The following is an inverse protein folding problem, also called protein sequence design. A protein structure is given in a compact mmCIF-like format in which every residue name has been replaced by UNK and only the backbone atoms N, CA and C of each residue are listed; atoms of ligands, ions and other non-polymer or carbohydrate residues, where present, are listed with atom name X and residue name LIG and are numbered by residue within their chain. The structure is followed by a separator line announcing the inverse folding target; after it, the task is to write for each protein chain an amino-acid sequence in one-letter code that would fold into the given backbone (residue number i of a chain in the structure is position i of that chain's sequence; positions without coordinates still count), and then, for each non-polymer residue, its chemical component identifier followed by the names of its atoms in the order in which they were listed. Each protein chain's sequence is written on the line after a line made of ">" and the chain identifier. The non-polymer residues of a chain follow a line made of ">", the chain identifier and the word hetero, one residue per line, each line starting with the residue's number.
data_IF_981708788583
#
_entry.id   IF_981708788583
#
_cell.length_a   1.000
_cell.length_b   1.000
_cell.length_c   1.000
_cell.angle_alpha   90.00
_cell.angle_beta   90.00
_cell.angle_gamma   90.00
#
_symmetry.space_group_name_H-M   'P 1'
#
loop_
_entity.id
_entity.type
_entity.pdbx_description
1 polymer ?
#
# COMPACT_ATOMS: atom_id res chain seq x y z
N UNK A 1 -19.49 19.33 11.02
CA UNK A 1 -19.36 19.23 12.92
C UNK A 1 -20.55 17.49 12.59
N UNK A 2 -20.22 16.61 12.01
CA UNK A 2 -20.90 15.42 12.53
C UNK A 2 -21.16 14.99 13.81
N UNK A 3 -22.45 14.29 13.67
CA UNK A 3 -23.39 13.53 15.21
C UNK A 3 -22.08 12.76 15.21
N UNK A 4 -21.75 12.62 16.49
CA UNK A 4 -20.41 11.62 16.96
C UNK A 4 -21.57 10.45 16.67
N UNK A 5 -21.37 9.25 16.57
CA UNK A 5 -21.95 8.70 16.01
C UNK A 5 -22.56 7.47 17.40
N UNK A 6 -23.98 8.42 17.38
CA UNK A 6 -24.16 7.35 19.13
C UNK A 6 -24.45 6.44 19.16
N UNK A 7 -23.50 4.81 19.61
CA UNK A 7 -23.75 3.58 20.02
C UNK A 7 -25.64 3.46 20.50
N UNK A 8 -25.81 2.35 19.43
CA UNK A 8 -27.02 2.22 19.53
C UNK A 8 -27.04 1.17 20.60
N UNK A 9 -28.09 1.30 22.18
CA UNK A 9 -28.67 1.00 22.73
C UNK A 9 -28.65 -0.72 22.86
N UNK A 10 -28.74 -1.51 21.98
CA UNK A 10 -28.88 -3.07 21.73
C UNK A 10 -27.25 -3.85 21.94
N UNK A 11 -26.77 -3.35 20.99
CA UNK A 11 -25.41 -2.65 21.10
C UNK A 11 -24.74 -3.02 22.09
N UNK A 12 -24.74 -1.39 22.96
CA UNK A 12 -24.53 -1.28 24.26
C UNK A 12 -24.32 -2.60 25.29
N UNK A 13 -25.83 -2.96 25.42
CA UNK A 13 -26.49 -4.25 26.04
C UNK A 13 -26.05 -5.51 25.82
N UNK A 14 -25.46 -5.90 24.37
CA UNK A 14 -24.24 -6.58 24.24
C UNK A 14 -22.88 -6.65 25.04
N UNK A 15 -22.52 -5.75 24.83
CA UNK A 15 -21.09 -5.03 25.10
C UNK A 15 -20.72 -5.61 26.60
N UNK A 16 -22.05 -5.09 27.43
CA UNK A 16 -22.24 -5.21 29.08
C UNK A 16 -22.40 -6.96 29.05
N UNK A 17 -22.92 -8.04 28.71
CA UNK A 17 -23.11 -9.52 28.84
C UNK A 17 -21.79 -9.76 28.73
N UNK A 18 -21.58 -10.86 30.11
CA UNK A 18 -19.93 -11.15 30.12
C UNK A 18 -19.80 -12.09 28.98
N UNK A 19 -18.68 -12.02 28.65
CA UNK A 19 -17.81 -13.53 27.85
C UNK A 19 -17.62 -14.59 28.73
N UNK A 20 -18.09 -15.62 28.32
CA UNK A 20 -17.43 -17.25 28.89
C UNK A 20 -16.56 -17.80 27.63
N UNK A 21 -15.44 -18.48 28.62
CA UNK A 21 -14.42 -19.35 28.02
C UNK A 21 -15.03 -20.52 27.50
N UNK A 22 -15.12 -20.87 26.47
CA UNK A 22 -15.97 -22.51 25.55
C UNK A 22 -14.55 -23.48 25.81
N UNK A 23 -14.44 -24.21 26.30
CA UNK A 23 -13.64 -25.50 26.01
C UNK A 23 -13.32 -25.55 24.47
N UNK A 24 -14.12 -25.05 23.65
CA UNK A 24 -13.79 -26.21 22.17
C UNK A 24 -14.00 -24.33 21.64
N UNK A 25 -13.03 -24.09 20.09
CA UNK A 25 -13.26 -22.75 19.48
C UNK A 25 -14.80 -23.04 18.93
N UNK A 26 -15.13 -21.97 18.46
CA UNK A 26 -16.53 -21.81 17.63
C UNK A 26 -15.33 -20.74 16.54
N UNK A 27 -16.23 -21.30 15.33
CA UNK A 27 -15.87 -20.68 14.20
C UNK A 27 -16.55 -18.69 14.29
N UNK A 28 -15.72 -17.93 14.12
CA UNK A 28 -16.05 -16.81 13.86
C UNK A 28 -16.21 -16.27 12.79
N UNK A 29 -16.86 -14.84 12.54
CA UNK A 29 -16.43 -14.01 11.25
C UNK A 29 -15.71 -12.66 11.73
N UNK A 30 -14.39 -12.85 10.69
CA UNK A 30 -13.50 -11.80 10.56
C UNK A 30 -13.50 -11.31 9.48
N UNK A 31 -13.69 -9.76 9.56
CA UNK A 31 -13.60 -8.96 8.90
C UNK A 31 -11.94 -8.24 8.30
N UNK A 32 -11.74 -8.20 7.10
CA UNK A 32 -10.12 -7.52 7.33
C UNK A 32 -10.44 -6.52 6.51
N UNK A 33 -9.65 -5.12 7.03
CA UNK A 33 -9.07 -4.07 6.24
C UNK A 33 -7.75 -4.41 5.47
N UNK A 34 -7.92 -4.09 4.38
CA UNK A 34 -6.86 -4.26 3.63
C UNK A 34 -5.85 -3.58 3.28
N UNK A 35 -5.93 -2.09 3.00
CA UNK A 35 -4.76 -1.02 2.91
C UNK A 35 -4.72 -0.70 3.89
N UNK A 36 -2.86 -0.46 4.69
CA UNK A 36 -2.19 -0.39 5.94
C UNK A 36 -2.53 -1.31 6.86
N UNK A 37 -3.03 -2.30 6.77
CA UNK A 37 -3.59 -3.38 7.67
C UNK A 37 -2.73 -4.54 7.10
N UNK A 38 -3.02 -5.18 6.55
CA UNK A 38 -2.18 -6.41 5.41
C UNK A 38 -1.37 -6.19 4.30
N UNK A 39 -1.99 -4.66 3.54
CA UNK A 39 -0.87 -4.03 2.76
C UNK A 39 -0.41 -3.07 2.68
N UNK A 40 1.11 -2.59 2.60
CA UNK A 40 1.14 -1.35 2.12
C UNK A 40 1.22 -0.91 0.79
N UNK A 41 0.59 0.69 0.62
CA UNK A 41 0.49 0.86 -0.90
C UNK A 41 1.27 2.11 -1.15
N UNK A 42 2.22 1.85 -1.86
CA UNK A 42 3.11 3.34 -2.05
C UNK A 42 2.51 3.89 -3.49
N UNK A 43 2.46 3.44 -4.47
CA UNK A 43 2.43 4.09 -5.52
C UNK A 43 0.76 3.54 -5.97
N UNK A 44 -0.13 4.26 -6.89
CA UNK A 44 -1.63 3.51 -7.08
C UNK A 44 -1.69 1.93 -7.73
N UNK A 45 -0.36 1.68 -8.26
CA UNK A 45 -0.54 0.00 -8.42
C UNK A 45 0.43 -0.47 -8.14
N UNK A 46 1.24 -0.72 -7.12
CA UNK A 46 2.14 -1.14 -6.26
C UNK A 46 1.98 -1.65 -4.47
N UNK A 47 1.64 -2.75 -4.53
CA UNK A 47 1.67 -2.90 -2.89
C UNK A 47 2.48 -4.05 -2.02
N UNK A 48 2.67 -3.77 -1.28
CA UNK A 48 3.85 -4.66 -0.49
C UNK A 48 3.07 -5.62 0.99
N UNK A 49 3.22 -6.92 0.59
CA UNK A 49 2.80 -7.62 1.77
C UNK A 49 3.24 -7.01 3.13
N UNK A 50 2.76 -7.18 4.64
CA UNK A 50 3.04 -7.42 5.99
C UNK A 50 3.69 -8.37 5.94
N UNK A 51 4.52 -8.49 6.67
CA UNK A 51 5.67 -9.71 7.05
C UNK A 51 4.63 -10.68 7.82
N UNK A 52 4.91 -11.95 7.65
CA UNK A 52 4.08 -13.49 7.34
C UNK A 52 2.76 -13.22 7.42
N UNK A 53 2.37 -12.56 5.96
CA UNK A 53 1.21 -12.41 5.37
C UNK A 53 0.54 -13.78 4.83
N UNK A 54 1.03 -14.61 4.41
CA UNK A 54 0.90 -16.28 3.75
C UNK A 54 0.26 -16.84 5.26
N UNK A 55 1.10 -16.83 6.28
CA UNK A 55 1.40 -17.38 7.85
C UNK A 55 -0.24 -16.86 8.24
N UNK A 56 -0.38 -15.58 8.16
CA UNK A 56 -1.57 -15.41 8.79
C UNK A 56 -2.94 -16.02 7.72
N UNK A 57 -2.90 -15.71 6.47
CA UNK A 57 -4.02 -16.71 5.69
C UNK A 57 -4.03 -17.48 5.87
N UNK A 58 -2.90 -18.34 5.99
CA UNK A 58 -3.34 -19.88 6.18
C UNK A 58 -3.84 -20.34 7.69
N UNK A 59 -3.81 -19.56 8.09
CA UNK A 59 -4.27 -19.54 9.92
C UNK A 59 -5.89 -19.04 10.00
N UNK A 60 -6.55 -17.90 9.00
CA UNK A 60 -7.35 -17.39 9.76
C UNK A 60 -8.36 -17.73 8.37
N UNK A 61 -8.09 -18.57 7.03
CA UNK A 61 -8.66 -19.03 6.16
C UNK A 61 -9.12 -20.18 6.73
N UNK A 62 -8.71 -21.42 7.90
CA UNK A 62 -8.74 -22.21 8.19
C UNK A 62 -9.84 -22.19 9.69
N UNK A 63 -9.22 -21.02 10.40
CA UNK A 63 -10.00 -21.06 11.31
C UNK A 63 -11.53 -19.58 11.94
N UNK A 64 -11.54 -19.36 10.26
CA UNK A 64 -12.61 -18.12 10.79
C UNK A 64 -13.47 -18.11 9.13
N UNK A 65 -14.71 -18.02 8.63
CA UNK A 65 -15.21 -17.24 7.55
C UNK A 65 -14.50 -15.90 7.82
N UNK A 66 -14.12 -15.34 6.53
CA UNK A 66 -13.15 -14.39 6.14
C UNK A 66 -14.09 -13.42 4.86
N UNK A 67 -14.68 -12.37 5.61
CA UNK A 67 -14.84 -10.99 4.76
C UNK A 67 -13.50 -9.91 4.49
N UNK A 68 -13.52 -9.63 3.49
CA UNK A 68 -12.22 -8.73 3.06
C UNK A 68 -13.34 -7.39 2.46
N UNK A 69 -13.24 -6.48 3.57
CA UNK A 69 -13.70 -5.12 3.27
C UNK A 69 -12.81 -3.69 3.12
N UNK A 70 -12.30 -3.53 1.83
CA UNK A 70 -11.55 -2.58 1.37
C UNK A 70 -11.79 -1.50 0.72
N UNK A 71 -11.70 -0.54 1.36
CA UNK A 71 -11.43 1.23 0.59
C UNK A 71 -10.65 1.10 -0.92
N UNK A 72 -9.89 -0.09 -1.31
CA UNK A 72 -9.12 0.09 -2.56
C UNK A 72 -9.75 -0.67 -3.56
N UNK A 73 -9.66 0.15 -4.54
CA UNK A 73 -10.31 -0.60 -5.86
C UNK A 73 -9.63 -0.45 -6.91
N UNK A 74 -9.91 -1.65 -8.07
CA UNK A 74 -9.55 -2.01 -9.40
C UNK A 74 -8.84 -2.91 -8.99
N UNK A 75 -7.90 -3.07 -10.59
CA UNK A 75 -7.36 -5.10 -10.87
C UNK A 75 -6.80 -5.52 -10.13
N UNK A 76 -5.51 -4.94 -9.83
CA UNK A 76 -4.19 -5.31 -8.87
C UNK A 76 -5.00 -5.89 -7.76
N UNK A 77 -6.20 -5.02 -6.86
CA UNK A 77 -6.92 -5.34 -5.56
C UNK A 77 -7.58 -6.65 -5.58
N UNK A 78 -8.33 -6.37 -7.03
CA UNK A 78 -9.09 -7.73 -7.13
C UNK A 78 -8.01 -9.32 -7.54
N UNK A 79 -7.38 -8.88 -7.92
CA UNK A 79 -6.26 -9.99 -8.57
C UNK A 79 -5.89 -10.64 -7.23
N UNK A 80 -4.97 -9.62 -6.64
CA UNK A 80 -4.50 -9.78 -5.15
C UNK A 80 -5.41 -10.80 -4.10
N UNK A 81 -6.49 -10.30 -4.27
CA UNK A 81 -7.95 -11.18 -3.34
C UNK A 81 -7.65 -12.43 -3.81
N UNK A 82 -7.37 -13.03 -5.17
CA UNK A 82 -7.20 -14.09 -5.34
C UNK A 82 -6.55 -15.11 -4.68
N UNK A 83 -5.59 -14.21 -4.26
CA UNK A 83 -4.60 -15.16 -3.08
C UNK A 83 -5.05 -15.76 -1.91
N UNK A 84 -6.35 -15.21 -1.50
CA UNK A 84 -6.89 -15.82 -0.61
C UNK A 84 -7.59 -17.35 -0.55
N UNK A 85 -7.46 -18.30 -0.34
CA UNK A 85 -7.68 -19.47 -0.56
C UNK A 85 -9.30 -19.74 -0.27
N UNK A 86 -9.84 -18.83 0.95
CA UNK A 86 -11.28 -19.00 1.31
C UNK A 86 -11.57 -17.68 1.20
N UNK A 87 -12.65 -16.76 0.90
CA UNK A 87 -13.14 -15.97 1.49
C UNK A 87 -14.65 -15.76 1.13
N UNK A 88 -15.43 -15.54 2.06
CA UNK A 88 -17.08 -15.18 1.97
C UNK A 88 -17.61 -14.71 0.73
N UNK A 89 -16.83 -13.25 1.13
CA UNK A 89 -17.17 -11.45 0.34
C UNK A 89 -15.65 -11.17 0.37
N UNK A 90 -16.22 -10.09 -0.44
CA UNK A 90 -14.94 -8.96 -0.93
C UNK A 90 -16.17 -7.77 -1.57
N UNK A 91 -15.83 -6.72 0.18
CA UNK A 91 -16.36 -5.28 -0.61
C UNK A 91 -15.21 -4.51 -0.50
N UNK A 92 -14.86 -3.84 -2.00
CA UNK A 92 -13.90 -3.03 -2.60
C UNK A 92 -14.76 -1.35 -2.11
N UNK A 93 -13.79 -0.74 -3.16
CA UNK A 93 -13.67 0.84 -2.44
C UNK A 93 -14.97 1.48 -3.26
N UNK A 94 -15.68 0.55 -4.44
CA UNK A 94 -17.17 1.30 -4.67
C UNK A 94 -18.37 0.96 -3.74
N UNK A 95 -17.49 -0.08 -2.75
CA UNK A 95 -19.24 -0.87 -2.41
C UNK A 95 -18.90 0.53 -0.78
N UNK A 96 -20.16 1.03 -0.85
CA UNK A 96 -20.05 2.27 0.39
C UNK A 96 -21.53 2.28 0.97
N UNK A 97 -22.66 1.28 1.07
CA UNK A 97 -23.29 1.22 1.61
C UNK A 97 -23.93 2.69 3.38
N UNK A 98 -22.81 2.46 3.60
CA UNK A 98 -22.96 3.33 4.90
C UNK A 98 -22.44 4.98 4.96
N UNK A 99 -22.27 5.33 3.67
CA UNK A 99 -21.88 6.58 3.11
C UNK A 99 -20.06 6.81 3.60
N UNK A 100 -19.16 7.90 4.13
CA UNK A 100 -18.00 8.26 4.18
C UNK A 100 -17.96 9.20 5.00
N UNK A 101 -16.88 8.72 6.06
CA UNK A 101 -16.35 9.92 7.29
C UNK A 101 -14.77 10.51 6.98
N UNK A 102 -14.79 11.48 7.40
CA UNK A 102 -13.21 12.41 7.28
C UNK A 102 -12.76 11.73 8.39
N UNK A 103 -11.68 11.05 8.49
CA UNK A 103 -10.85 10.79 9.31
C UNK A 103 -9.41 10.92 8.93
N UNK A 104 -8.27 11.41 9.80
CA UNK A 104 -6.93 12.36 9.52
C UNK A 104 -6.83 12.55 7.93
N UNK A 105 -8.01 13.91 7.98
CA UNK A 105 -7.71 14.46 6.67
C UNK A 105 -7.70 13.92 5.37
N UNK A 106 -8.47 12.07 5.15
CA UNK A 106 -8.97 11.71 4.05
C UNK A 106 -10.58 11.28 4.18
N UNK A 107 -10.76 10.89 3.37
CA UNK A 107 -12.55 10.44 3.12
C UNK A 107 -12.42 8.88 3.39
N UNK A 108 -12.84 8.34 3.90
CA UNK A 108 -12.81 6.84 4.40
C UNK A 108 -14.30 6.13 4.56
N UNK A 109 -14.50 5.29 4.21
CA UNK A 109 -15.68 4.58 3.62
C UNK A 109 -16.02 4.15 4.93
N UNK A 110 -17.30 4.61 5.39
CA UNK A 110 -18.14 3.73 6.86
C UNK A 110 -18.02 2.46 6.60
N UNK A 111 -17.86 1.39 7.64
CA UNK A 111 -18.02 0.02 7.55
C UNK A 111 -18.72 -0.31 8.64
N UNK A 112 -19.74 -0.37 8.61
CA UNK A 112 -21.03 -0.71 9.33
C UNK A 112 -21.46 -2.03 9.42
N UNK A 113 -20.88 -2.52 10.62
CA UNK A 113 -21.36 -4.14 10.62
C UNK A 113 -22.38 -4.83 10.71
N UNK A 114 -23.40 -3.99 10.81
CA UNK A 114 -24.83 -4.45 10.41
C UNK A 114 -25.37 -4.64 9.14
N UNK A 115 -24.04 -3.67 8.57
CA UNK A 115 -24.72 -4.31 6.42
C UNK A 115 -24.40 -5.63 6.40
N UNK A 116 -23.34 -6.48 7.39
CA UNK A 116 -22.69 -7.49 7.06
C UNK A 116 -24.02 -8.80 7.42
N UNK A 117 -24.19 -8.31 8.66
CA UNK A 117 -24.78 -9.31 9.59
C UNK A 117 -26.55 -9.44 9.37
N UNK A 118 -27.22 -8.39 8.64
CA UNK A 118 -28.06 -8.52 7.79
C UNK A 118 -28.44 -9.24 6.99
N UNK A 119 -27.82 -9.86 6.49
CA UNK A 119 -27.26 -10.91 5.23
C UNK A 119 -26.44 -12.04 5.91
N UNK A 120 -25.85 -12.40 7.21
CA UNK A 120 -25.28 -13.76 7.30
C UNK A 120 -25.85 -13.99 8.84
N UNK A 121 -25.19 -15.44 9.51
CA UNK A 121 -25.95 -15.77 10.73
C UNK A 121 -25.20 -14.97 11.97
N UNK A 122 -23.81 -14.28 11.65
CA UNK A 122 -23.20 -13.32 12.17
C UNK A 122 -24.09 -12.27 12.95
N UNK A 123 -23.54 -11.76 14.29
CA UNK A 123 -23.92 -10.83 14.78
C UNK A 123 -22.80 -10.10 15.68
N UNK A 124 -22.62 -9.18 16.55
CA UNK A 124 -21.94 -8.63 17.23
C UNK A 124 -21.21 -9.64 18.43
N UNK A 125 -21.11 -10.39 18.59
CA UNK A 125 -20.94 -11.45 19.27
C UNK A 125 -19.94 -12.26 18.62
N UNK A 126 -19.83 -12.45 17.86
CA UNK A 126 -18.90 -13.95 16.72
C UNK A 126 -18.25 -13.18 15.35
N UNK A 127 -18.67 -11.24 15.68
CA UNK A 127 -17.69 -10.76 14.31
C UNK A 127 -16.66 -9.57 15.06
N UNK A 128 -15.36 -10.31 13.95
CA UNK A 128 -14.46 -9.15 14.69
C UNK A 128 -14.03 -8.51 13.06
N UNK A 129 -13.23 -7.00 13.31
CA UNK A 129 -13.00 -6.66 12.37
C UNK A 129 -11.45 -5.91 12.48
N UNK A 130 -10.15 -5.96 11.86
CA UNK A 130 -8.99 -5.89 11.80
C UNK A 130 -8.74 -4.27 11.08
N UNK A 131 -8.27 -3.40 11.19
CA UNK A 131 -7.84 -2.38 10.66
C UNK A 131 -7.14 -1.25 11.51
N UNK A 132 -6.26 -0.60 10.82
CA UNK A 132 -5.52 0.62 11.06
C UNK A 132 -6.06 1.48 11.41
N UNK A 133 -7.51 2.01 11.57
CA UNK A 133 -8.07 3.09 11.04
C UNK A 133 -9.30 3.17 12.03
N UNK A 134 -9.86 2.86 13.05
CA UNK A 134 -10.73 2.34 13.97
C UNK A 134 -11.83 3.12 13.76
N UNK A 135 -11.78 4.75 13.25
CA UNK A 135 -12.98 6.01 13.03
C UNK A 135 -13.54 5.07 11.79
N UNK A 136 -13.54 4.56 10.87
CA UNK A 136 -13.96 3.90 9.92
C UNK A 136 -15.36 2.96 9.96
N UNK A 137 -15.43 2.34 11.88
CA UNK A 137 -16.06 1.86 12.55
C UNK A 137 -17.06 2.31 12.98
N UNK A 138 -17.20 3.46 13.67
CA UNK A 138 -17.88 4.31 14.28
C UNK A 138 -19.31 4.19 14.92
N UNK A 139 -19.95 2.84 14.94
CA UNK A 139 -20.86 1.99 15.14
C UNK A 139 -20.68 0.89 16.32
N UNK A 140 -19.76 0.26 15.76
CA UNK A 140 -19.33 -1.31 16.81
C UNK A 140 -17.82 -0.87 17.05
N UNK A 141 -17.67 -0.18 17.92
CA UNK A 141 -15.96 0.67 18.21
C UNK A 141 -15.29 -1.46 18.93
N UNK A 142 -16.36 -1.71 19.55
CA UNK A 142 -15.78 -3.63 20.49
C UNK A 142 -15.56 -4.92 19.59
N UNK A 143 -16.07 -4.61 18.37
CA UNK A 143 -15.80 -6.15 17.38
C UNK A 143 -14.52 -4.95 16.94
N UNK A 144 -13.80 -4.41 17.10
CA UNK A 144 -12.17 -3.33 16.43
C UNK A 144 -11.21 -4.16 16.72
N UNK A 145 -10.53 -4.57 16.31
CA UNK A 145 -9.03 -5.17 16.97
C UNK A 145 -7.89 -3.89 15.49
N UNK A 146 -7.70 -2.95 16.04
CA UNK A 146 -6.41 -1.80 15.72
C UNK A 146 -5.56 -2.33 15.95
N UNK A 147 -4.68 -2.00 14.80
CA UNK A 147 -3.51 -2.23 14.51
C UNK A 147 -2.63 -0.80 13.75
N UNK A 148 -0.83 -1.33 14.41
CA UNK A 148 -0.40 0.19 13.59
C UNK A 148 -0.66 -0.23 12.33
N UNK A 149 -0.61 1.01 11.29
CA UNK A 149 -0.26 1.26 9.86
C UNK A 149 0.86 0.87 9.53
N UNK A 150 0.80 -0.33 8.40
CA UNK A 150 1.95 -1.13 7.52
C UNK A 150 2.53 0.08 6.63
N UNK A 151 3.36 0.42 6.93
CA UNK A 151 4.50 1.22 5.80
C UNK A 151 5.74 0.32 5.62
N UNK A 152 5.56 -0.65 4.53
CA UNK A 152 6.81 -1.28 3.67
C UNK A 152 8.34 -0.46 3.63
N UNK A 153 8.59 0.80 4.82
CA UNK A 153 9.69 1.77 4.50
C UNK A 153 10.44 2.09 6.11
N UNK A 154 9.54 1.40 6.81
CA UNK A 154 9.39 1.59 8.15
C UNK A 154 9.84 0.82 9.03
N UNK A 155 9.26 -0.56 8.45
CA UNK A 155 9.24 -2.28 8.90
C UNK A 155 10.10 -3.10 8.65
N UNK A 156 11.20 -2.70 10.29
CA UNK A 156 12.42 -3.18 10.32
C UNK A 156 11.59 -4.41 11.35
N UNK A 157 11.68 -5.38 11.05
CA UNK A 157 10.61 -6.34 12.32
C UNK A 157 9.33 -6.38 12.98
N UNK A 158 8.46 -6.03 11.84
CA UNK A 158 6.95 -6.21 11.75
C UNK A 158 6.94 -7.35 12.15
N UNK A 159 5.58 -7.63 13.03
CA UNK A 159 5.79 -9.08 13.63
C UNK A 159 4.09 -9.11 13.99
N UNK A 160 3.47 -8.42 13.30
CA UNK A 160 2.01 -7.75 13.61
C UNK A 160 0.87 -8.70 13.61
N UNK A 161 1.25 -9.60 12.44
CA UNK A 161 0.51 -10.99 11.76
C UNK A 161 0.55 -11.89 12.74
N UNK A 162 1.81 -11.98 13.16
CA UNK A 162 2.15 -13.20 14.17
C UNK A 162 1.61 -12.61 15.64
N UNK A 163 1.89 -11.68 15.89
CA UNK A 163 0.57 -11.11 17.59
C UNK A 163 -1.02 -11.76 17.24
N UNK A 164 -1.36 -11.07 16.15
CA UNK A 164 -3.24 -11.30 15.77
C UNK A 164 -3.10 -12.78 15.78
N UNK A 165 -2.65 -13.68 15.64
CA UNK A 165 -2.80 -15.22 14.89
C UNK A 165 -2.88 -15.89 16.43
N UNK A 166 -1.84 -15.01 17.84
CA UNK A 166 -2.48 -15.41 19.04
C UNK A 166 -3.41 -14.89 19.54
N UNK A 167 -3.92 -13.61 19.22
CA UNK A 167 -4.67 -13.23 19.89
C UNK A 167 -6.21 -13.61 19.32
N UNK A 168 -5.80 -13.42 18.06
CA UNK A 168 -7.21 -14.65 17.54
C UNK A 168 -7.55 -15.88 18.26
N UNK A 169 -6.67 -16.65 18.40
CA UNK A 169 -6.48 -18.08 18.91
C UNK A 169 -7.48 -17.83 20.24
N UNK A 170 -7.01 -17.18 20.89
CA UNK A 170 -7.68 -16.76 22.03
C UNK A 170 -9.24 -16.61 21.72
N UNK A 171 -9.22 -15.58 21.12
CA UNK A 171 -11.09 -14.72 20.80
C UNK A 171 -11.69 -15.87 20.19
N UNK A 172 -11.15 -17.00 20.26
CA UNK A 172 -11.91 -17.97 19.08
C UNK A 172 -13.17 -19.20 20.28
N UNK A 173 -12.29 -18.55 21.53
CA UNK A 173 -12.91 -19.65 22.45
C UNK A 173 -13.89 -18.87 23.37
N UNK A 174 -14.13 -17.62 22.83
CA UNK A 174 -15.10 -16.24 23.58
C UNK A 174 -16.36 -16.09 23.18
N UNK A 175 -17.31 -16.78 24.08
CA UNK A 175 -19.01 -16.19 23.44
C UNK A 175 -19.26 -15.19 23.16
N UNK A 176 -18.41 -13.95 23.39
CA UNK A 176 -18.70 -12.63 23.11
C UNK A 176 -17.44 -12.00 23.10
N UNK A 177 -17.24 -12.11 21.98
CA UNK A 177 -15.91 -11.16 21.52
C UNK A 177 -16.07 -9.81 21.58
N UNK A 178 -16.84 -8.75 21.73
CA UNK A 178 -17.26 -7.43 21.98
C UNK A 178 -16.93 -7.27 23.36
N UNK A 179 -17.34 -8.35 24.27
CA UNK A 179 -17.23 -7.84 25.94
C UNK A 179 -15.78 -8.46 26.02
N UNK A 180 -15.24 -9.43 25.36
CA UNK A 180 -13.80 -9.66 25.54
C UNK A 180 -12.83 -8.57 25.20
N UNK A 181 -13.01 -8.50 24.01
CA UNK A 181 -11.97 -6.67 23.33
C UNK A 181 -12.09 -5.73 24.19
N UNK A 182 -13.59 -5.33 24.26
CA UNK A 182 -13.71 -4.50 25.45
C UNK A 182 -13.14 -4.42 26.42
N UNK A 183 -12.79 -5.57 27.40
CA UNK A 183 -12.09 -5.95 28.48
C UNK A 183 -10.72 -6.35 28.33
N UNK A 184 -10.05 -6.80 26.86
CA UNK A 184 -8.69 -7.28 26.81
C UNK A 184 -8.58 -6.70 25.57
N UNK A 185 -8.15 -5.44 25.44
CA UNK A 185 -8.34 -4.66 24.37
C UNK A 185 -6.81 -5.51 23.57
N UNK A 186 -6.46 -5.52 22.52
CA UNK A 186 -5.51 -5.95 21.65
C UNK A 186 -4.32 -4.67 21.80
N UNK A 187 -3.21 -5.78 22.47
CA UNK A 187 -1.79 -4.76 22.85
C UNK A 187 -0.50 -5.04 21.76
N UNK A 188 -0.31 -4.51 21.03
CA UNK A 188 0.56 -4.52 19.81
C UNK A 188 2.12 -4.38 20.45
N UNK A 189 2.10 -3.94 21.67
CA UNK A 189 3.19 -3.43 22.19
C UNK A 189 3.81 -4.87 23.73
N UNK A 190 2.64 -5.95 23.53
CA UNK A 190 2.88 -7.08 24.65
C UNK A 190 3.53 -8.48 23.75
N UNK A 191 4.21 -8.71 24.72
CA UNK A 191 5.10 -9.66 24.62
C UNK A 191 3.71 -10.75 24.10
N UNK A 192 3.83 -11.21 22.95
CA UNK A 192 3.19 -12.43 22.95
C UNK A 192 3.48 -13.80 22.88
N UNK A 193 4.90 -14.27 22.96
CA UNK A 193 5.64 -14.86 22.83
C UNK A 193 5.28 -15.64 21.37
N UNK A 194 5.81 -15.17 20.37
CA UNK A 194 5.33 -15.13 18.56
C UNK A 194 6.58 -16.20 18.89
N UNK A 195 6.65 -16.95 17.42
CA UNK A 195 7.71 -17.35 17.14
C UNK A 195 7.73 -17.38 15.10
N UNK A 196 8.94 -16.46 15.16
CA UNK A 196 9.03 -16.20 13.86
C UNK A 196 9.75 -17.17 12.94
N UNK A 197 9.39 -17.53 11.81
CA UNK A 197 9.94 -18.64 10.83
C UNK A 197 10.32 -17.61 9.90
N UNK A 198 11.98 -16.99 9.62
CA UNK A 198 12.26 -16.26 8.30
C UNK A 198 11.79 -17.54 7.04
N UNK A 199 11.83 -17.86 7.08
CA UNK A 199 11.55 -19.17 5.80
C UNK A 199 9.93 -18.61 5.59
N UNK A 200 9.36 -18.80 6.31
CA UNK A 200 7.91 -18.09 5.52
C UNK A 200 7.50 -16.60 5.49
N UNK A 201 8.72 -15.46 6.52
CA UNK A 201 8.49 -14.45 6.52
C UNK A 201 9.03 -13.83 4.74
N UNK A 202 7.77 -13.72 4.23
CA UNK A 202 8.00 -13.08 2.73
C UNK A 202 7.87 -11.46 2.91
N UNK A 203 8.60 -11.24 4.14
CA UNK A 203 9.23 -9.75 3.75
C UNK A 203 9.33 -8.75 2.89
N UNK A 204 8.44 -7.77 2.55
CA UNK A 204 8.64 -6.92 1.15
C UNK A 204 8.01 -7.92 -0.27
N UNK A 205 7.34 -8.65 -0.17
CA UNK A 205 6.86 -9.22 -1.77
C UNK A 205 5.79 -8.23 -2.38
N UNK A 206 6.54 -7.85 -3.03
CA UNK A 206 5.69 -7.10 -3.91
C UNK A 206 5.01 -7.65 -5.28
N UNK A 207 3.41 -6.78 -4.73
CA UNK A 207 2.57 -7.56 -6.30
C UNK A 207 2.52 -6.97 -7.33
N UNK A 208 2.29 -7.67 -8.45
CA UNK A 208 2.25 -7.30 -10.09
C UNK A 208 0.90 -6.93 -10.15
N UNK A 209 0.85 -6.49 -11.55
CA UNK A 209 -0.36 -5.61 -12.07
C UNK A 209 -1.52 -6.69 -12.10
N UNK A 210 -1.03 -8.13 -11.98
CA UNK A 210 -2.06 -9.38 -12.51
C UNK A 210 -2.55 -9.77 -10.76
N UNK A 211 -2.01 -9.22 -9.51
CA UNK A 211 -2.08 -9.74 -8.40
C UNK A 211 -1.37 -11.20 -8.35
N UNK A 212 0.20 -11.44 -8.43
CA UNK A 212 0.69 -12.30 -8.59
C UNK A 212 1.48 -11.99 -8.03
N UNK A 213 2.59 -12.45 -7.10
CA UNK A 213 3.93 -12.29 -6.01
C UNK A 213 4.80 -12.09 -7.21
N UNK A 214 6.07 -10.95 -6.99
CA UNK A 214 6.68 -10.53 -7.91
C UNK A 214 8.36 -11.71 -7.83
N UNK A 215 8.46 -12.34 -8.33
CA UNK A 215 9.51 -13.48 -8.01
C UNK A 215 10.93 -13.04 -8.26
N UNK A 216 12.05 -13.20 -7.68
CA UNK A 216 13.23 -13.04 -8.01
C UNK A 216 13.66 -13.08 -9.14
N UNK A 217 13.35 -14.29 -9.98
CA UNK A 217 13.79 -14.16 -11.22
C UNK A 217 13.23 -12.76 -11.91
N UNK A 218 12.05 -12.65 -11.99
CA UNK A 218 11.33 -11.49 -12.31
C UNK A 218 11.54 -9.95 -11.87
N UNK A 219 12.06 -9.71 -10.61
CA UNK A 219 12.83 -8.74 -9.84
C UNK A 219 14.49 -8.63 -11.26
N UNK A 220 15.18 -9.01 -10.72
CA UNK A 220 16.56 -9.22 -11.41
C UNK A 220 16.21 -8.78 -13.01
N UNK A 221 15.16 -9.19 -13.80
CA UNK A 221 15.03 -9.04 -14.90
C UNK A 221 14.54 -7.24 -15.44
N UNK A 222 13.82 -7.28 -14.53
CA UNK A 222 13.35 -5.89 -14.58
C UNK A 222 14.44 -4.79 -14.19
N UNK A 223 15.70 -5.19 -13.30
CA UNK A 223 16.70 -4.64 -13.10
C UNK A 223 17.37 -4.84 -13.96
N UNK A 224 17.74 -6.00 -14.85
CA UNK A 224 18.89 -5.82 -15.95
C UNK A 224 18.52 -4.69 -16.96
N UNK A 225 17.52 -4.75 -17.23
CA UNK A 225 16.46 -4.23 -18.66
C UNK A 225 16.67 -2.69 -17.84
N UNK A 226 16.55 -2.21 -17.09
CA UNK A 226 16.56 -0.54 -16.48
C UNK A 226 18.16 -0.49 -16.56
N UNK A 227 18.92 -1.56 -16.11
CA UNK A 227 20.51 -1.29 -16.30
C UNK A 227 20.88 -1.21 -17.84
N UNK A 228 20.47 -1.97 -18.43
CA UNK A 228 20.90 -1.93 -20.08
C UNK A 228 20.22 -0.96 -20.38
N UNK A 229 18.97 -0.15 -20.11
CA UNK A 229 18.46 1.11 -20.63
C UNK A 229 19.02 2.48 -20.61
N UNK A 230 19.79 2.09 -18.93
CA UNK A 230 20.29 3.57 -18.35
C UNK A 230 22.03 3.21 -18.84
N UNK A 231 22.17 1.95 -19.67
CA UNK A 231 23.88 1.85 -20.24
C UNK A 231 23.74 2.38 -21.53
N UNK A 232 22.58 2.03 -22.37
CA UNK A 232 22.24 2.48 -23.62
C UNK A 232 21.83 4.01 -23.62
N UNK A 233 21.25 4.80 -22.41
CA UNK A 233 21.11 6.04 -22.87
C UNK A 233 22.80 7.01 -22.43
N UNK A 234 23.97 6.41 -22.07
CA UNK A 234 24.79 6.36 -21.30
C UNK A 234 26.09 6.12 -22.93
N UNK A 235 25.62 5.48 -23.46
CA UNK A 235 26.12 5.24 -24.61
C UNK A 235 26.13 6.45 -25.50
N UNK A 236 24.66 6.47 -25.67
CA UNK A 236 23.73 7.84 -26.36
C UNK A 236 24.39 8.99 -26.39
N UNK A 237 24.89 9.24 -25.09
CA UNK A 237 25.59 10.31 -24.67
C UNK A 237 27.51 10.36 -25.13
N UNK A 238 27.71 9.26 -24.73
CA UNK A 238 29.06 9.15 -24.79
C UNK A 238 29.57 9.51 -26.80
N UNK A 239 28.30 8.60 -27.73
CA UNK A 239 28.71 8.78 -29.10
C UNK A 239 28.59 10.33 -29.59
N UNK A 240 27.99 11.16 -29.19
CA UNK A 240 27.73 12.61 -29.13
C UNK A 240 29.20 13.23 -28.45
N UNK A 241 29.91 12.69 -28.40
CA UNK A 241 30.99 13.38 -27.03
C UNK A 241 32.15 12.72 -28.55
N UNK A 242 32.35 11.58 -29.10
CA UNK A 242 33.33 11.55 -29.91
C UNK A 242 33.37 11.86 -31.26
N UNK A 243 32.59 13.62 -31.63
CA UNK A 243 32.44 13.78 -32.65
C UNK A 243 33.34 15.23 -32.08
N UNK A 244 33.20 15.59 -31.12
CA UNK A 244 34.70 16.37 -30.70
C UNK A 244 35.60 16.16 -30.07
N UNK A 245 36.50 15.48 -30.43
CA UNK A 245 38.10 16.22 -29.87
C UNK A 245 38.86 15.21 -30.60
N UNK A 246 39.84 16.05 -31.38
CA UNK A 246 41.10 16.01 -31.48
C UNK A 246 42.05 16.37 -29.96
N UNK A 247 43.30 15.18 -29.65
CA UNK A 247 43.98 15.51 -28.43
C UNK A 247 44.59 16.57 -28.08
N UNK A 248 45.22 17.02 -26.56
CA UNK A 248 46.34 16.19 -26.71
C UNK A 248 46.38 15.86 -24.72
N UNK A 249 46.60 14.78 -24.73
CA UNK A 249 47.80 14.42 -23.77
C UNK A 249 47.69 15.08 -22.11
N UNK A 250 48.25 13.06 -21.41
CA UNK A 250 48.01 12.81 -19.90
C UNK A 250 49.09 13.77 -19.53
N UNK A 251 48.67 13.70 -17.72
CA UNK A 251 49.93 13.05 -16.85
C UNK A 251 49.14 12.67 -15.97
N UNK A 252 49.19 11.98 -14.92
CA UNK A 252 49.17 11.41 -14.12
C UNK A 252 49.41 11.90 -12.85
N UNK A 253 48.42 11.77 -11.64
CA UNK A 253 48.36 11.45 -10.38
C UNK A 253 47.97 11.50 -9.19
N UNK A 254 47.56 10.36 -8.90
CA UNK A 254 47.38 9.74 -7.09
C UNK A 254 46.33 10.52 -6.23
N UNK A 255 45.14 9.91 -6.03
CA UNK A 255 44.51 9.86 -4.86
C UNK A 255 45.34 10.38 -3.35
N UNK A 256 44.27 11.01 -2.65
CA UNK A 256 44.34 10.70 -1.12
C UNK A 256 43.13 11.45 -0.38
N UNK A 257 42.84 10.40 0.37
CA UNK A 257 41.58 11.13 1.54
C UNK A 257 41.95 11.88 2.22
N UNK A 258 41.20 12.68 3.07
CA UNK A 258 40.92 13.40 4.56
C UNK A 258 40.14 14.41 4.02
N UNK A 259 39.22 14.83 5.19
CA UNK A 259 38.66 14.34 6.47
C UNK A 259 38.22 15.83 6.97
N UNK A 260 37.47 15.95 7.83
CA UNK A 260 36.29 16.45 8.63
C UNK A 260 37.40 17.37 9.30
N UNK A 261 37.48 18.70 9.76
CA UNK A 261 37.18 19.41 10.76
C UNK A 261 36.96 20.76 10.89
N UNK A 262 36.19 22.10 10.80
CA UNK A 262 35.80 22.20 12.25
C UNK A 262 36.22 23.42 12.37
N UNK A 263 35.63 24.26 12.52
CA UNK A 263 35.88 25.60 13.37
C UNK A 263 35.70 25.29 14.78
N UNK A 264 36.53 26.52 15.66
CA UNK A 264 35.82 27.50 15.93
C UNK A 264 36.57 28.83 15.77
N UNK A 265 35.80 30.11 15.81
CA UNK A 265 36.36 31.00 16.39
C UNK A 265 35.06 32.21 16.64
N UNK A 266 34.93 33.77 17.41
CA UNK A 266 36.21 33.79 18.03
C UNK A 266 35.86 34.56 19.72
N UNK A 267 36.78 35.09 20.01
CA UNK A 267 36.39 36.12 20.86
C UNK A 267 37.84 36.56 21.62
N UNK A 268 38.38 37.92 21.15
CA UNK A 268 38.15 39.26 22.50
C UNK A 268 40.04 39.12 23.33
N UNK A 269 40.24 40.51 22.64
CA UNK A 269 40.87 41.41 23.42
C UNK A 269 42.15 41.30 24.16
N UNK A 270 43.14 42.36 23.28
CA UNK A 270 44.04 43.67 24.09
C UNK A 270 44.54 43.35 25.01
N UNK A 271 46.26 43.68 24.92
CA UNK A 271 46.90 44.81 25.73
C UNK A 271 48.77 44.90 25.33
N UNK A 272 48.60 45.98 24.77
CA UNK A 272 50.40 45.93 25.04
C UNK A 272 50.91 46.83 26.59
N UNK A 273 52.12 46.80 26.86
CA UNK A 273 53.27 47.46 26.02
C UNK A 273 54.85 47.22 26.76
N UNK A 274 55.86 47.37 25.74
CA UNK A 274 57.16 47.73 26.37
C UNK A 274 58.44 47.13 26.48
N UNK A 275 59.58 47.79 26.00
CA UNK A 275 61.28 47.44 25.76
C UNK A 275 61.97 46.99 24.78
N UNK A 276 62.31 48.12 23.99
CA UNK A 276 63.80 48.15 23.83
C UNK A 276 64.88 47.32 23.48
N UNK A 277 65.81 47.34 22.46
CA UNK A 277 66.87 48.10 21.93
C UNK A 277 67.38 46.73 21.19
N UNK A 278 68.03 47.90 20.06
CA UNK A 278 69.41 47.53 19.44
C UNK A 278 69.91 46.85 18.77
N UNK A 279 70.10 46.14 17.49
CA UNK A 279 70.97 46.27 16.92
C UNK A 279 71.09 46.12 15.26
N UNK A 280 72.29 46.43 14.32
CA UNK A 280 72.46 46.91 13.38
C UNK A 280 72.62 45.92 11.75
N UNK A 281 72.35 45.96 10.76
CA UNK A 281 72.95 45.69 9.92
C UNK A 281 72.43 44.06 9.14
N UNK A 282 71.78 43.89 7.89
CA UNK A 282 72.50 43.41 6.76
C UNK A 282 71.79 44.18 5.74
N UNK A 283 71.93 44.21 4.47
CA UNK A 283 71.70 44.98 3.18
C UNK A 283 71.61 43.31 2.07
N UNK A 284 70.68 43.36 1.47
CA UNK A 284 70.69 41.93 0.71
C UNK A 284 69.48 41.56 0.08
N UNK A 285 69.62 42.02 -0.72
CA UNK A 285 68.17 40.71 -1.90
C UNK A 285 67.39 40.19 -1.73
N UNK A 286 66.13 40.59 -2.10
CA UNK A 286 65.03 40.02 -2.00
C UNK A 286 63.99 40.75 -3.00
N UNK A 287 64.33 41.26 -4.10
CA UNK A 287 63.55 41.93 -5.12
C UNK A 287 62.99 40.95 -6.30
N UNK A 288 63.26 39.89 -6.14
CA UNK A 288 62.20 39.26 -7.32
C UNK A 288 61.82 37.89 -6.80
N UNK A 289 61.16 37.57 -5.53
CA UNK A 289 59.72 36.80 -5.37
C UNK A 289 58.67 37.65 -5.74
N UNK A 290 57.96 38.85 -5.22
CA UNK A 290 56.93 39.14 -5.62
C UNK A 290 56.24 38.99 -6.61
N UNK A 291 56.83 38.83 -7.93
CA UNK A 291 56.35 39.00 -9.12
C UNK A 291 55.86 37.33 -9.58
N UNK A 292 56.43 36.50 -8.78
CA UNK A 292 55.97 34.97 -9.12
C UNK A 292 54.83 34.74 -8.20
N UNK A 293 54.91 35.02 -7.38
CA UNK A 293 53.38 34.97 -6.27
C UNK A 293 52.15 35.72 -6.60
N UNK A 294 52.51 36.78 -7.45
CA UNK A 294 51.29 37.76 -8.08
C UNK A 294 50.89 37.30 -9.44
N UNK A 295 51.92 36.37 -10.42
CA UNK A 295 51.40 36.00 -11.37
C UNK A 295 50.15 34.30 -10.77
N UNK A 296 51.02 33.85 -9.53
CA UNK A 296 50.38 32.66 -9.13
C UNK A 296 48.42 33.01 -8.87
N UNK A 297 48.80 33.76 -7.87
CA UNK A 297 47.47 34.16 -7.20
C UNK A 297 46.10 34.56 -8.47
N UNK A 298 47.14 35.71 -10.25
CA UNK A 298 46.07 35.56 -11.03
C UNK A 298 45.69 34.58 -11.59
N UNK A 299 46.21 33.53 -11.88
CA UNK A 299 46.06 32.21 -12.58
C UNK A 299 45.08 31.04 -11.66
N UNK A 300 45.55 31.02 -10.55
CA UNK A 300 44.32 30.54 -9.86
C UNK A 300 43.33 31.31 -9.84
N UNK A 301 42.88 32.38 -9.90
CA UNK A 301 41.54 33.25 -9.59
C UNK A 301 40.76 32.59 -11.27
N UNK A 302 41.58 32.60 -12.18
CA UNK A 302 41.02 32.32 -13.55
C UNK A 302 40.45 31.03 -13.02
N UNK A 303 41.17 30.23 -13.25
CA UNK A 303 41.07 28.94 -12.82
C UNK A 303 39.60 28.70 -12.28
N UNK A 304 39.28 29.63 -10.95
CA UNK A 304 38.25 29.70 -10.07
C UNK A 304 36.83 30.14 -10.85
N UNK A 305 37.52 31.22 -11.60
CA UNK A 305 36.31 31.79 -12.55
C UNK A 305 35.59 31.09 -13.58
N UNK A 306 36.67 30.24 -13.88
CA UNK A 306 36.17 29.20 -15.06
C UNK A 306 35.60 28.32 -14.88
N UNK A 307 36.07 27.42 -13.30
CA UNK A 307 35.21 26.22 -12.97
C UNK A 307 33.53 26.86 -12.40
N UNK A 308 33.79 28.19 -11.73
CA UNK A 308 32.26 28.55 -11.62
C UNK A 308 31.53 28.67 -13.09
N UNK A 309 32.06 29.24 -14.25
CA UNK A 309 31.59 29.52 -15.35
C UNK A 309 31.27 27.89 -16.38
N UNK A 310 31.46 26.75 -15.67
CA UNK A 310 31.07 25.36 -16.30
C UNK A 310 30.28 24.69 -15.20
N UNK A 311 30.37 25.40 -14.05
CA UNK A 311 29.15 24.79 -13.18
C UNK A 311 27.74 25.58 -13.72
N UNK A 312 28.07 27.01 -14.09
CA UNK A 312 26.66 27.61 -14.61
C UNK A 312 25.91 27.03 -15.56
N UNK A 313 26.60 26.53 -16.42
CA UNK A 313 26.69 26.16 -17.94
C UNK A 313 25.85 24.40 -17.63
N UNK A 314 26.64 23.52 -16.25
CA UNK A 314 25.93 22.36 -16.03
C UNK A 314 24.35 22.93 -15.50
N UNK A 315 24.14 24.01 -14.20
CA UNK A 315 23.01 23.78 -14.04
C UNK A 315 22.16 24.56 -14.95
N UNK A 316 21.66 25.36 -16.07
CA UNK A 316 21.51 25.48 -17.07
C UNK A 316 20.99 24.19 -17.70
N UNK A 317 21.87 23.67 -18.39
CA UNK A 317 21.90 21.85 -19.34
C UNK A 317 20.90 21.04 -18.54
N UNK A 318 20.73 20.93 -16.93
CA UNK A 318 20.17 20.37 -16.40
C UNK A 318 18.85 21.03 -15.97
N UNK A 319 18.77 21.88 -15.79
CA UNK A 319 17.14 23.20 -16.05
C UNK A 319 16.45 22.84 -17.64
N UNK A 320 16.98 22.55 -18.11
CA UNK A 320 16.37 22.41 -19.55
C UNK A 320 16.25 21.31 -19.66
N UNK A 321 17.02 20.11 -19.38
CA UNK A 321 16.35 18.30 -19.40
C UNK A 321 15.22 18.14 -18.28
N UNK A 322 15.41 19.08 -17.26
CA UNK A 322 14.30 18.65 -16.46
C UNK A 322 12.78 19.52 -16.69
N UNK A 323 12.67 20.87 -17.86
CA UNK A 323 11.52 21.23 -18.56
C UNK A 323 11.55 20.39 -19.44
N UNK A 324 12.31 20.06 -20.43
CA UNK A 324 11.76 19.04 -21.56
C UNK A 324 11.14 17.39 -20.94
N UNK A 325 11.74 17.49 -19.74
CA UNK A 325 11.07 16.00 -19.13
C UNK A 325 9.47 16.45 -19.05
N UNK A 326 9.35 17.30 -17.87
CA UNK A 326 8.21 17.81 -17.75
C UNK A 326 6.86 17.78 -19.17
N UNK A 327 7.47 18.99 -20.01
CA UNK A 327 6.78 19.11 -21.20
C UNK A 327 6.20 17.82 -21.81
N UNK A 328 7.55 16.53 -22.05
CA UNK A 328 7.11 14.86 -21.94
C UNK A 328 5.99 14.22 -21.48
N UNK A 329 5.96 14.50 -20.08
CA UNK A 329 5.28 14.36 -19.03
C UNK A 329 3.76 14.54 -18.98
N UNK A 330 3.59 16.01 -19.55
CA UNK A 330 2.46 16.67 -19.92
C UNK A 330 1.77 16.46 -20.88
N UNK A 331 2.54 16.11 -22.19
CA UNK A 331 1.97 15.91 -23.16
C UNK A 331 1.06 14.42 -23.26
N UNK A 332 2.18 13.43 -22.64
CA UNK A 332 1.67 12.16 -22.39
C UNK A 332 0.42 12.31 -21.73
N UNK A 333 0.17 13.02 -20.70
CA UNK A 333 -1.42 12.80 -19.91
C UNK A 333 -2.56 13.87 -20.67
N UNK A 334 -1.86 14.74 -21.62
CA UNK A 334 -3.26 15.51 -22.62
C UNK A 334 -3.02 14.18 -23.35
N UNK A 335 -2.72 13.23 -24.11
CA UNK A 335 -2.95 12.07 -25.01
C UNK A 335 -3.28 10.81 -24.25
N UNK A 336 -3.53 10.79 -22.98
CA UNK A 336 -4.24 9.80 -22.44
C UNK A 336 -5.49 10.67 -21.90
N UNK A 337 -5.92 12.07 -21.77
CA UNK A 337 -7.24 12.32 -21.88
C UNK A 337 -8.09 12.41 -23.12
N UNK A 338 -7.32 12.51 -24.16
CA UNK A 338 -8.07 12.52 -25.59
C UNK A 338 -8.54 11.14 -25.59
N UNK A 339 -7.54 9.78 -25.34
CA UNK A 339 -8.01 8.55 -25.40
C UNK A 339 -9.48 7.94 -24.96
N UNK A 340 -9.04 8.60 -23.26
CA UNK A 340 -10.33 8.49 -22.81
C UNK A 340 -11.30 9.16 -22.67
N UNK A 341 -11.37 10.86 -23.14
CA UNK A 341 -12.50 11.21 -23.99
C UNK A 341 -13.09 10.21 -25.37
N UNK A 342 -12.74 9.98 -26.18
CA UNK A 342 -12.74 9.00 -27.10
C UNK A 342 -13.26 7.61 -26.88
N UNK A 343 -12.78 7.01 -25.47
CA UNK A 343 -13.66 5.82 -25.58
C UNK A 343 -15.01 6.11 -25.09
N UNK A 344 -15.31 7.25 -24.05
CA UNK A 344 -16.80 7.64 -23.64
C UNK A 344 -17.38 8.33 -24.36
N UNK A 345 -17.04 8.72 -25.96
CA UNK A 345 -17.82 9.18 -27.06
C UNK A 345 -18.49 7.54 -27.60
N UNK A 346 -17.03 6.85 -28.05
CA UNK A 346 -18.07 5.27 -28.67
C UNK A 346 -18.65 4.81 -27.63
N UNK A 347 -18.37 4.54 -26.15
CA UNK A 347 -19.36 3.86 -25.24
C UNK A 347 -20.92 4.68 -25.27
N UNK A 348 -20.99 5.87 -25.24
CA UNK A 348 -22.44 6.50 -25.37
C UNK A 348 -22.68 6.23 -27.02
N UNK A 349 -22.22 6.60 -28.09
CA UNK A 349 -22.75 5.89 -28.86
C UNK A 349 -23.71 4.22 -29.43
N UNK A 350 -22.96 3.65 -28.94
CA UNK A 350 -23.44 2.07 -29.16
C UNK A 350 -24.36 2.02 -27.86
N UNK A 351 -24.37 2.72 -26.49
CA UNK A 351 -25.66 2.59 -26.03
C UNK A 351 -26.80 3.19 -26.41
N UNK A 352 -26.66 4.34 -27.10
CA UNK A 352 -27.61 5.34 -28.29
C UNK A 352 -28.33 3.54 -29.35
N UNK A 353 -27.56 3.32 -30.08
CA UNK A 353 -27.69 2.05 -30.97
C UNK A 353 -28.21 0.67 -30.05
N UNK A 354 -27.80 0.32 -29.69
CA UNK A 354 -28.53 -0.65 -28.42
C UNK A 354 -29.87 -0.23 -28.23
N UNK A 355 -30.21 0.86 -27.60
CA UNK A 355 -31.63 1.23 -27.72
C UNK A 355 -32.28 1.66 -28.24
N UNK A 356 -32.32 1.94 -29.80
CA UNK A 356 -32.95 2.26 -30.91
C UNK A 356 -33.25 0.34 -31.30
N UNK A 357 -32.56 -0.25 -30.97
CA UNK A 357 -32.72 -1.60 -31.12
C UNK A 357 -33.65 -1.96 -30.15
N UNK A 358 -33.56 -1.90 -29.09
CA UNK A 358 -34.53 -2.53 -28.30
C UNK A 358 -35.78 -2.39 -28.63
N UNK A 359 -36.10 -0.45 -28.93
CA UNK A 359 -37.19 -0.02 -29.44
C UNK A 359 -38.12 -1.11 -30.59
N UNK A 360 -37.14 -0.99 -31.49
CA UNK A 360 -37.43 -2.29 -32.86
C UNK A 360 -38.11 -3.79 -32.71
N UNK A 361 -37.85 -4.19 -31.65
CA UNK A 361 -38.22 -5.60 -30.99
C UNK A 361 -39.84 -5.47 -30.37
N UNK A 362 -39.64 -4.13 -29.64
CA UNK A 362 -40.98 -4.07 -28.95
C UNK A 362 -42.31 -4.12 -30.02
N UNK A 363 -42.37 -3.46 -30.85
CA UNK A 363 -43.06 -3.83 -31.52
C UNK A 363 -43.76 -4.73 -32.36
N UNK A 364 -43.31 -5.71 -32.64
CA UNK A 364 -43.35 -7.28 -33.36
C UNK A 364 -43.72 -8.32 -32.72
N UNK A 365 -43.51 -8.54 -30.85
CA UNK A 365 -43.89 -9.63 -30.57
C UNK A 365 -45.34 -9.80 -29.95
N UNK A 366 -46.44 -10.45 -30.78
CA UNK A 366 -48.00 -10.90 -30.01
C UNK A 366 -47.30 -11.88 -28.94
N UNK A 367 -47.44 -11.74 -28.00
CA UNK A 367 -47.52 -12.71 -26.94
C UNK A 367 -48.73 -13.34 -26.56
N UNK A 368 -48.76 -15.02 -27.62
CA UNK A 368 -49.63 -15.71 -27.11
C UNK A 368 -49.20 -16.35 -26.05
N UNK A 369 -50.56 -16.10 -25.17
CA UNK A 369 -49.93 -16.85 -23.42
C UNK A 369 -49.64 -18.21 -23.15
N UNK A 370 -48.91 -17.88 -23.04
CA UNK A 370 -48.32 -19.35 -22.26
C UNK A 370 -48.93 -19.56 -20.78
N UNK A 371 -49.49 -20.87 -21.15
CA UNK A 371 -50.60 -21.60 -20.29
C UNK A 371 -49.42 -21.38 -18.85
N UNK A 372 -49.76 -20.77 -17.87
CA UNK A 372 -49.57 -20.77 -16.67
C UNK A 372 -49.37 -22.06 -15.76
N UNK A 373 -48.35 -22.56 -15.56
CA UNK A 373 -48.47 -23.70 -14.70
C UNK A 373 -49.19 -23.97 -13.62
N UNK A 374 -50.57 -24.92 -13.54
CA UNK A 374 -51.55 -25.00 -12.78
C UNK A 374 -50.52 -25.23 -11.06
N UNK A 375 -51.87 -24.56 -10.37
CA UNK A 375 -51.37 -25.02 -8.77
C UNK A 375 -51.34 -26.23 -8.52
N UNK A 376 -52.10 -27.13 -9.33
CA UNK A 376 -51.84 -28.62 -9.16
C UNK A 376 -50.49 -29.38 -9.85
N UNK A 377 -50.53 -28.77 -10.65
CA UNK A 377 -48.61 -29.07 -11.26
C UNK A 377 -47.61 -28.77 -10.57
N UNK A 378 -47.78 -27.73 -9.81
CA UNK A 378 -46.86 -27.00 -8.82
C UNK A 378 -46.56 -27.91 -7.82
N UNK A 379 -48.17 -28.37 -7.06
CA UNK A 379 -48.00 -29.14 -5.31
C UNK A 379 -47.45 -30.53 -5.86
N UNK A 380 -47.71 -31.18 -7.37
CA UNK A 380 -47.52 -32.45 -7.67
C UNK A 380 -45.63 -31.98 -7.80
N UNK A 381 -45.12 -31.11 -8.08
CA UNK A 381 -43.63 -30.67 -8.33
C UNK A 381 -42.93 -30.59 -6.47
N UNK A 382 -43.74 -30.13 -6.12
CA UNK A 382 -43.60 -29.85 -4.82
C UNK A 382 -43.64 -31.22 -3.83
N UNK A 383 -44.82 -31.98 -4.02
CA UNK A 383 -44.90 -33.02 -3.09
C UNK A 383 -43.57 -34.39 -3.71
N UNK A 384 -43.78 -34.29 -5.16
CA UNK A 384 -42.23 -35.07 -5.53
C UNK A 384 -40.82 -34.91 -5.03
N UNK A 385 -40.42 -33.52 -4.61
CA UNK A 385 -39.56 -32.92 -3.78
C UNK A 385 -39.49 -33.21 -3.02
N UNK A 386 -40.58 -33.64 -2.11
CA UNK A 386 -40.84 -33.95 -0.40
C UNK A 386 -40.65 -35.02 -0.23
N UNK A 387 -40.91 -35.74 -0.81
CA UNK A 387 -41.01 -37.48 -1.32
C UNK A 387 -39.33 -37.66 -0.88
N UNK A 388 -38.50 -37.42 -2.23
CA UNK A 388 -37.44 -37.29 -2.50
C UNK A 388 -36.26 -37.28 -1.42
N UNK A 389 -36.21 -36.42 -0.59
CA UNK A 389 -35.59 -36.09 0.50
C UNK A 389 -36.12 -36.93 1.93
N UNK A 390 -37.37 -37.38 2.20
CA UNK A 390 -37.54 -37.81 2.80
C UNK A 390 -37.12 -39.51 3.27
N UNK A 391 -37.16 -39.76 1.88
CA UNK A 391 -36.16 -41.44 1.15
C UNK A 391 -34.58 -40.95 1.46
N UNK A 392 -34.11 -39.74 1.35
CA UNK A 392 -32.80 -39.80 1.55
C UNK A 392 -32.64 -39.66 2.86
N UNK A 393 -33.04 -38.85 3.55
CA UNK A 393 -32.75 -38.90 4.98
C UNK A 393 -33.28 -40.43 5.79
N UNK A 394 -34.06 -41.30 5.35
CA UNK A 394 -34.39 -42.44 5.96
C UNK A 394 -33.20 -43.53 5.63
N UNK A 395 -32.67 -43.20 4.52
CA UNK A 395 -31.62 -43.86 3.87
C UNK A 395 -30.32 -44.16 4.91
N UNK A 396 -29.86 -42.40 4.93
CA UNK A 396 -28.92 -41.60 6.53
C UNK A 396 -28.93 -41.96 7.23
N UNK A 397 -30.29 -42.55 8.27
CA UNK A 397 -30.49 -42.92 8.92
C UNK A 397 -30.03 -44.45 9.46
N UNK A 398 -30.44 -45.43 8.34
CA UNK A 398 -29.99 -47.05 8.19
C UNK A 398 -28.78 -46.82 8.16
N UNK A 399 -27.64 -46.01 7.59
CA UNK A 399 -26.43 -46.40 7.62
C UNK A 399 -25.76 -46.24 8.52
N UNK A 400 -26.24 -45.26 9.72
CA UNK A 400 -25.81 -45.19 10.72
C UNK A 400 -25.73 -46.32 12.40
N UNK A 401 -26.44 -47.24 12.43
CA UNK A 401 -27.10 -48.60 12.81
C UNK A 401 -26.12 -49.64 12.43
N UNK A 402 -25.78 -49.80 11.14
CA UNK A 402 -24.60 -50.28 10.81
C UNK A 402 -23.02 -50.56 11.37
#
# INVERSE_FOLDING_TARGET
>A
MTESAKLEPDYIEISKQGSIHNENPEVKLLVIDWVNTVFSRRQAKTYFARPYFDTFLEYICQQFEVIIWSSATGNVFKAMCKQFPKVLKIYDGQYNPSGTILSEGRSCTIKDLKFIWSSTHYDATNTVLITDNPAVVPRQPYNVIRVSAYDSMSNNGDNTLLKLIKYLTYLRHQSNVVNYIMNFPFDEKRDWNIVSDPARDRMLTQFTKNGDPVTNKQKQKKENKAQKKANQSQQQVNSKTQTNNAQPQETSCKVKKRGADSDPGPNKKLKSPSGIDTKAAQVGQTSSNTANVSQKVKQEQQKREEQRRREDQRRREEQKKKDEQRRREEQKKADQRRREEQRKKEQKQKERQNKQNDTHEADGMNYERSPLISQRELKEIVDKFTESICAEIAAMDARNIM
#
